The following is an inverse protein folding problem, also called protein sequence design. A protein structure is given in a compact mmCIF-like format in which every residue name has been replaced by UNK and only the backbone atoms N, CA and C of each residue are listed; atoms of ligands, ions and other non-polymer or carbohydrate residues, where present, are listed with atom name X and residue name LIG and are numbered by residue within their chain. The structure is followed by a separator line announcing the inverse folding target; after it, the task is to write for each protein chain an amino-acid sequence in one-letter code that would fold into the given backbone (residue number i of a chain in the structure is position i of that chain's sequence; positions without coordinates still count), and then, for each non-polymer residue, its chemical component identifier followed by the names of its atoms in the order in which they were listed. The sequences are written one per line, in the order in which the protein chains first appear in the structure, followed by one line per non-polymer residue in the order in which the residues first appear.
data_IF_642805684261
#
_entry.id   IF_642805684261
#
_cell.length_a   1.000
_cell.length_b   1.000
_cell.length_c   1.000
_cell.angle_alpha   90.00
_cell.angle_beta   90.00
_cell.angle_gamma   90.00
#
_symmetry.space_group_name_H-M   'P 1'
#
loop_
_entity.id
_entity.type
_entity.pdbx_description
1 polymer ?
#
# COMPACT_ATOMS: atom_id res chain seq x y z
N UNK A 1 9.55 30.76 -17.41
CA UNK A 1 9.58 29.14 -17.98
C UNK A 1 9.86 28.32 -16.86
N UNK A 2 11.11 28.18 -16.02
CA UNK A 2 11.46 26.98 -14.86
C UNK A 2 10.53 27.09 -14.05
N UNK A 3 9.97 28.44 -13.65
CA UNK A 3 9.96 28.46 -12.13
C UNK A 3 7.92 28.16 -12.28
N UNK A 4 7.52 28.93 -13.39
CA UNK A 4 6.22 28.39 -13.22
C UNK A 4 5.55 27.03 -14.04
N UNK A 5 6.30 26.77 -14.83
CA UNK A 5 6.65 24.74 -14.74
C UNK A 5 6.76 24.33 -12.91
N UNK A 6 7.11 24.50 -12.57
CA UNK A 6 7.16 24.08 -11.17
C UNK A 6 6.30 23.94 -10.58
N UNK A 7 6.14 26.01 -10.52
CA UNK A 7 4.58 26.30 -9.68
C UNK A 7 2.83 25.22 -10.36
N UNK A 8 2.43 25.14 -11.44
CA UNK A 8 1.87 24.21 -12.37
C UNK A 8 2.27 22.90 -11.83
N UNK A 9 3.02 21.95 -11.30
CA UNK A 9 3.51 21.17 -11.32
C UNK A 9 3.23 20.58 -9.97
N UNK A 10 3.15 21.85 -9.13
CA UNK A 10 2.71 21.77 -7.74
C UNK A 10 1.56 21.84 -7.49
N UNK A 11 0.85 22.01 -8.36
CA UNK A 11 -0.63 22.50 -8.12
C UNK A 11 -1.18 21.42 -8.67
N UNK A 12 -1.03 20.94 -9.94
CA UNK A 12 -1.32 19.15 -10.02
C UNK A 12 -1.00 18.48 -8.94
N UNK A 13 0.28 18.47 -8.27
CA UNK A 13 0.27 17.42 -7.37
C UNK A 13 -0.66 17.59 -6.01
N UNK A 14 -1.44 19.01 -5.55
CA UNK A 14 -2.38 19.24 -5.14
C UNK A 14 -3.41 18.67 -5.14
N UNK A 15 -3.51 18.96 -6.49
CA UNK A 15 -5.28 18.68 -6.60
C UNK A 15 -5.40 16.70 -7.10
N UNK A 16 -4.55 16.06 -7.34
CA UNK A 16 -4.47 14.80 -7.44
C UNK A 16 -4.27 14.17 -5.85
N UNK A 17 -3.68 14.67 -4.61
CA UNK A 17 -3.56 14.52 -3.49
C UNK A 17 -5.40 14.89 -3.12
N UNK A 18 -5.73 15.77 -3.51
CA UNK A 18 -7.42 16.01 -3.17
C UNK A 18 -8.05 15.15 -3.61
N UNK A 19 -8.34 14.81 -4.90
CA UNK A 19 -8.69 13.64 -5.42
C UNK A 19 -9.01 12.32 -5.10
N UNK A 20 -7.28 11.71 -4.80
CA UNK A 20 -7.17 10.80 -4.06
C UNK A 20 -7.78 10.45 -2.91
N UNK A 21 -7.97 11.32 -1.92
CA UNK A 21 -8.50 12.02 -0.90
C UNK A 21 -10.20 11.59 -0.72
N UNK A 22 -10.59 12.00 -2.17
CA UNK A 22 -11.62 11.86 -2.25
C UNK A 22 -12.10 10.56 -2.67
N UNK A 23 -11.81 10.22 -3.39
CA UNK A 23 -11.87 8.59 -4.01
C UNK A 23 -11.92 7.61 -2.97
N UNK A 24 -10.78 7.92 -1.86
CA UNK A 24 -10.43 7.27 -0.82
C UNK A 24 -11.67 7.03 0.47
N UNK A 25 -12.69 8.14 0.39
CA UNK A 25 -13.67 7.98 0.98
C UNK A 25 -14.92 7.77 0.87
N UNK A 26 -14.98 7.66 -1.21
CA UNK A 26 -15.84 7.26 -1.73
C UNK A 26 -15.83 5.72 -1.47
N UNK A 27 -14.42 5.38 -1.40
CA UNK A 27 -14.63 4.06 -1.43
C UNK A 27 -14.98 3.35 0.01
N UNK A 28 -14.54 4.16 1.00
CA UNK A 28 -14.86 4.03 1.99
C UNK A 28 -16.44 3.65 2.82
N UNK A 29 -17.11 4.95 2.20
CA UNK A 29 -18.59 4.52 2.45
C UNK A 29 -19.23 3.25 1.64
N UNK A 30 -18.31 2.75 0.12
CA UNK A 30 -19.21 2.12 -0.13
C UNK A 30 -18.87 0.52 0.40
N UNK A 31 -17.46 0.45 1.55
CA UNK A 31 -17.56 -0.47 2.39
C UNK A 31 -18.19 -0.45 3.87
N UNK A 32 -18.73 0.79 3.89
CA UNK A 32 -19.58 1.08 5.06
C UNK A 32 -18.21 1.37 6.79
N UNK A 33 -17.01 1.67 6.03
CA UNK A 33 -15.90 2.41 6.67
C UNK A 33 -16.46 3.68 7.19
N UNK A 34 -15.58 3.88 8.58
CA UNK A 34 -15.35 5.47 8.99
C UNK A 34 -14.53 6.09 8.24
N UNK A 35 -14.76 7.36 8.36
CA UNK A 35 -13.51 8.38 7.53
C UNK A 35 -12.62 8.53 7.76
N UNK A 36 -11.33 8.97 7.04
CA UNK A 36 -10.32 9.02 7.16
C UNK A 36 -9.79 9.45 8.47
N UNK A 37 -8.30 8.56 9.68
CA UNK A 37 -8.32 9.34 10.51
C UNK A 37 -8.50 7.63 11.82
N UNK A 38 -9.42 7.11 11.86
CA UNK A 38 -10.07 6.23 12.78
C UNK A 38 -9.19 4.49 12.85
N UNK A 39 -8.00 4.43 12.66
CA UNK A 39 -7.68 2.83 12.31
C UNK A 39 -6.76 2.41 10.91
N UNK A 40 -6.29 1.55 11.19
CA UNK A 40 -5.62 0.80 9.65
C UNK A 40 -6.54 0.34 9.12
N UNK A 41 -7.52 1.19 8.59
CA UNK A 41 -8.95 1.40 7.85
C UNK A 41 -8.17 1.19 5.99
N UNK A 42 -7.41 1.68 5.69
CA UNK A 42 -6.56 1.38 4.28
C UNK A 42 -6.21 0.16 4.00
N UNK A 43 -5.41 -0.47 5.17
CA UNK A 43 -4.66 -2.16 4.50
C UNK A 43 -6.60 -3.23 4.30
N UNK A 44 -7.60 -2.15 5.88
CA UNK A 44 -8.74 -3.67 5.10
C UNK A 44 -9.91 -2.97 4.39
N UNK A 45 -9.17 -1.67 3.71
CA UNK A 45 -10.25 -1.59 2.65
C UNK A 45 -9.03 -2.30 1.55
N UNK A 46 -8.27 -2.65 1.17
CA UNK A 46 -7.18 -2.83 0.50
C UNK A 46 -7.17 -4.21 0.48
N UNK A 47 -7.32 -5.12 1.47
CA UNK A 47 -7.75 -6.61 2.00
C UNK A 47 -9.00 -6.62 1.15
N UNK A 48 -10.34 -5.83 1.24
CA UNK A 48 -11.74 -6.09 0.59
C UNK A 48 -11.48 -5.85 -1.00
N UNK A 49 -10.76 -4.87 -1.53
CA UNK A 49 -10.81 -4.74 -2.88
C UNK A 49 -9.82 -5.79 -3.64
N UNK A 50 -8.63 -6.41 -3.16
CA UNK A 50 -8.20 -7.76 -3.26
C UNK A 50 -9.06 -8.84 -3.06
N UNK A 51 -9.87 -9.15 -2.45
CA UNK A 51 -10.68 -10.09 -2.22
C UNK A 51 -12.11 -10.61 -3.32
N UNK A 52 -12.15 -9.16 -3.95
CA UNK A 52 -13.59 -8.53 -4.72
C UNK A 52 -12.36 -8.61 -6.26
N UNK A 53 -11.18 -8.90 -6.35
CA UNK A 53 -10.56 -8.81 -7.74
C UNK A 53 -9.57 -10.35 -7.97
N UNK A 54 -9.67 -11.22 -6.51
CA UNK A 54 -9.54 -12.32 -6.76
C UNK A 54 -10.42 -13.44 -5.74
N UNK A 55 -11.64 -13.29 -6.54
CA UNK A 55 -12.30 -14.32 -5.48
C UNK A 55 -12.28 -15.16 -5.21
N UNK A 56 -11.63 -16.33 -6.27
CA UNK A 56 -11.11 -17.87 -6.06
C UNK A 56 -9.93 -18.05 -5.59
N UNK A 57 -8.81 -16.80 -5.39
CA UNK A 57 -7.76 -17.31 -4.45
C UNK A 57 -7.87 -17.12 -3.12
N UNK A 58 -6.83 -17.71 -2.21
CA UNK A 58 -6.68 -18.08 -0.57
C UNK A 58 -5.68 -16.58 -0.49
N UNK A 59 -6.47 -15.83 0.10
CA UNK A 59 -5.91 -14.33 1.01
C UNK A 59 -5.89 -14.97 2.05
N UNK A 60 -4.26 -14.69 2.34
CA UNK A 60 -3.70 -14.72 3.99
C UNK A 60 -3.69 -12.95 4.06
N UNK A 61 -4.20 -13.03 5.68
CA UNK A 61 -4.09 -11.06 5.71
C UNK A 61 -2.79 -11.80 6.91
N UNK A 62 -2.03 -10.23 7.33
CA UNK A 62 -0.45 -10.29 8.44
C UNK A 62 0.26 -11.99 8.20
N UNK A 63 0.55 -12.30 7.71
CA UNK A 63 0.82 -13.37 6.97
C UNK A 63 2.30 -13.21 7.91
N UNK A 64 2.86 -14.32 8.26
CA UNK A 64 4.10 -14.37 8.79
C UNK A 64 5.04 -15.83 8.51
N UNK A 65 5.30 -15.65 7.25
CA UNK A 65 5.70 -17.09 6.98
C UNK A 65 7.12 -17.40 7.30
N UNK A 66 7.68 -18.40 7.73
CA UNK A 66 8.52 -19.18 8.54
C UNK A 66 9.75 -18.11 7.48
N UNK A 67 9.94 -18.22 5.98
CA UNK A 67 10.77 -17.85 5.23
C UNK A 67 11.46 -16.50 4.92
N UNK A 68 10.07 -15.44 5.61
CA UNK A 68 10.04 -13.78 6.19
C UNK A 68 11.26 -13.75 7.06
N UNK A 69 11.56 -14.56 7.67
CA UNK A 69 12.17 -14.60 8.95
C UNK A 69 11.86 -12.90 9.95
N UNK A 70 10.34 -13.51 10.39
CA UNK A 70 9.87 -13.24 11.85
C UNK A 70 9.51 -11.75 11.18
N UNK A 71 9.20 -11.28 9.70
CA UNK A 71 8.74 -10.37 9.15
C UNK A 71 7.26 -10.64 8.36
N UNK A 72 6.41 -9.77 8.28
CA UNK A 72 4.89 -9.94 8.16
C UNK A 72 4.87 -9.21 6.44
N UNK A 73 3.45 -10.06 5.68
CA UNK A 73 3.16 -9.67 4.48
C UNK A 73 1.61 -8.76 5.08
N UNK A 74 0.92 -8.29 4.78
CA UNK A 74 0.22 -7.46 4.88
C UNK A 74 -0.83 -8.39 4.26
N UNK A 75 -1.20 -8.65 2.80
CA UNK A 75 -1.43 -9.67 2.33
C UNK A 75 -0.95 -10.51 1.65
N UNK A 76 -1.10 -12.27 1.31
CA UNK A 76 -0.07 -12.59 0.89
C UNK A 76 -1.19 -13.54 0.24
N UNK A 77 -1.03 -13.84 -1.20
CA UNK A 77 -2.23 -15.03 -2.17
C UNK A 77 -1.09 -16.33 -2.60
N UNK A 78 -1.14 -17.39 -1.91
CA UNK A 78 0.22 -18.51 -1.96
C UNK A 78 0.08 -18.92 -3.36
N UNK A 79 -1.22 -19.36 -4.30
CA UNK A 79 -1.29 -19.37 -5.68
C UNK A 79 -0.90 -18.84 -6.50
N UNK A 80 -0.52 -17.20 -6.07
CA UNK A 80 0.18 -16.46 -7.34
C UNK A 80 1.57 -15.67 -7.07
N UNK A 81 1.95 -16.52 -5.61
CA UNK A 81 3.47 -15.93 -5.10
C UNK A 81 3.21 -14.51 -4.90
N UNK A 82 2.30 -13.85 -4.55
CA UNK A 82 2.07 -12.42 -4.55
C UNK A 82 1.72 -11.73 -3.24
N UNK A 83 2.72 -11.50 -2.47
CA UNK A 83 2.39 -10.54 -1.61
C UNK A 83 1.94 -8.92 -1.89
N UNK A 84 1.30 -8.17 -1.09
CA UNK A 84 0.33 -6.76 -0.85
C UNK A 84 0.91 -6.13 0.05
N UNK A 85 1.44 -4.65 0.05
CA UNK A 85 1.33 -4.04 1.46
C UNK A 85 1.28 -2.34 1.20
N UNK A 86 0.67 -2.25 2.27
CA UNK A 86 -0.08 -0.49 2.42
C UNK A 86 1.28 -0.02 3.26
N UNK A 87 1.97 0.79 2.39
CA UNK A 87 3.07 1.91 2.94
C UNK A 87 2.11 2.97 3.33
N UNK A 88 1.93 3.09 4.35
CA UNK A 88 1.33 3.98 5.20
C UNK A 88 2.12 5.85 5.45
N UNK A 89 1.67 6.50 5.77
CA UNK A 89 2.53 8.15 5.33
C UNK A 89 3.84 8.00 6.47
N UNK A 90 3.95 7.47 7.75
CA UNK A 90 5.02 6.65 8.21
C UNK A 90 6.47 5.97 7.82
N UNK A 91 6.06 5.99 6.31
CA UNK A 91 6.91 5.34 5.38
C UNK A 91 7.97 5.77 4.91
N UNK A 92 7.38 7.44 5.28
CA UNK A 92 7.85 8.79 3.70
C UNK A 92 8.25 9.98 4.55
N UNK A 93 7.71 10.21 6.23
CA UNK A 93 7.88 10.81 6.44
C UNK A 93 8.00 10.37 8.30
N UNK A 94 9.15 11.24 8.89
CA UNK A 94 9.18 10.73 10.41
C UNK A 94 7.98 11.65 11.50
N UNK A 95 7.14 10.61 11.95
CA UNK A 95 6.72 10.46 12.65
C UNK A 95 6.73 10.88 13.97
N UNK A 96 6.82 11.99 14.90
CA UNK A 96 7.66 11.83 16.49
C UNK A 96 6.51 10.90 17.18
N UNK A 97 5.28 10.88 16.60
CA UNK A 97 4.64 9.53 17.87
C UNK A 97 5.41 8.72 17.16
N UNK A 98 5.77 8.53 16.47
CA UNK A 98 6.38 7.08 16.24
C UNK A 98 7.67 6.30 16.40
N UNK A 99 8.68 7.61 17.08
CA UNK A 99 9.44 7.72 17.36
C UNK A 99 10.85 8.37 16.18
N UNK A 100 10.49 9.07 15.02
CA UNK A 100 11.07 9.77 14.42
C UNK A 100 11.45 9.12 13.20
N UNK A 101 12.55 9.99 13.39
CA UNK A 101 13.67 9.78 12.47
C UNK A 101 13.97 8.08 12.02
N UNK A 102 14.51 7.89 13.48
CA UNK A 102 15.32 6.47 13.55
C UNK A 102 14.29 5.48 13.32
N UNK A 103 13.00 5.35 13.84
CA UNK A 103 11.63 4.95 13.25
C UNK A 103 11.53 4.49 12.09
N UNK A 104 11.55 5.62 11.26
CA UNK A 104 11.79 5.79 9.79
C UNK A 104 12.79 4.94 9.13
N UNK A 105 14.32 4.94 9.41
CA UNK A 105 15.21 3.63 9.28
C UNK A 105 15.18 2.78 9.64
N UNK A 106 14.77 2.20 10.97
CA UNK A 106 14.38 0.59 11.11
C UNK A 106 13.50 0.58 9.99
N UNK A 107 12.10 1.10 9.71
CA UNK A 107 11.11 0.74 8.91
C UNK A 107 11.33 0.41 7.32
N UNK A 108 12.54 1.42 6.82
CA UNK A 108 13.35 1.36 5.56
C UNK A 108 14.40 0.20 5.38
N UNK A 109 14.89 -0.17 6.61
CA UNK A 109 15.62 -1.36 6.37
C UNK A 109 14.95 -2.92 6.66
N UNK A 110 13.86 -2.87 7.56
CA UNK A 110 12.68 -4.03 7.53
C UNK A 110 12.12 -4.43 5.91
N UNK A 111 11.85 -3.12 5.14
CA UNK A 111 11.18 -3.12 4.17
C UNK A 111 12.42 -3.66 2.69
N UNK A 112 13.48 -3.10 2.63
CA UNK A 112 14.36 -3.25 2.30
C UNK A 112 14.96 -5.17 2.62
N UNK A 113 14.97 -5.34 3.18
CA UNK A 113 15.08 -7.06 3.54
C UNK A 113 13.76 -7.96 3.37
N UNK A 114 12.40 -7.40 3.68
CA UNK A 114 11.45 -8.03 2.81
C UNK A 114 11.54 -8.16 1.75
N UNK A 115 11.67 -7.38 0.61
CA UNK A 115 12.25 -7.19 -0.53
C UNK A 115 12.96 -8.12 -1.04
N UNK A 116 14.16 -8.49 -0.63
CA UNK A 116 15.16 -9.22 -0.76
C UNK A 116 14.52 -10.73 -0.55
N UNK A 117 13.85 -11.18 0.54
CA UNK A 117 13.62 -12.25 0.95
C UNK A 117 12.45 -12.97 -0.32
N UNK A 118 11.42 -11.71 -0.41
CA UNK A 118 10.67 -12.26 -1.63
C UNK A 118 11.23 -12.51 -2.73
N UNK A 119 12.33 -11.51 -3.27
CA UNK A 119 13.47 -11.68 -4.54
C UNK A 119 13.45 -12.90 -4.39
N UNK A 120 14.30 -13.55 -3.41
CA UNK A 120 15.17 -15.05 -3.50
C UNK A 120 13.87 -16.20 -3.70
N UNK A 121 12.80 -15.78 -3.41
CA UNK A 121 11.74 -17.17 -3.42
C UNK A 121 10.56 -16.84 -4.09
N UNK A 122 10.96 -15.76 -5.46
CA UNK A 122 10.29 -15.34 -6.87
C UNK A 122 8.65 -15.16 -6.30
N UNK A 123 8.41 -14.49 -5.37
CA UNK A 123 7.33 -14.27 -4.59
C UNK A 123 7.62 -12.15 -4.92
N UNK A 124 6.59 -12.28 -5.55
CA UNK A 124 6.58 -10.97 -6.28
C UNK A 124 5.79 -9.83 -5.22
N UNK A 125 6.27 -8.85 -5.28
CA UNK A 125 6.27 -7.60 -4.08
C UNK A 125 5.26 -6.51 -4.09
N UNK A 126 3.71 -6.30 -4.28
CA UNK A 126 3.46 -4.98 -4.81
C UNK A 126 3.26 -4.21 -3.14
N UNK A 127 3.98 -2.61 -3.49
CA UNK A 127 3.55 -1.59 -2.58
C UNK A 127 2.46 -0.90 -3.21
N UNK A 128 1.64 -0.34 -2.19
CA UNK A 128 0.43 0.59 -2.14
C UNK A 128 0.81 1.61 -1.77
N UNK A 129 1.21 2.84 -1.92
CA UNK A 129 1.52 3.98 -1.20
C UNK A 129 0.15 4.66 -0.56
N UNK A 130 0.01 5.49 0.51
CA UNK A 130 -0.91 6.20 0.90
C UNK A 130 -1.37 7.17 0.10
N UNK A 131 -0.76 7.46 -0.95
CA UNK A 131 -0.77 8.81 -1.92
C UNK A 131 -1.37 8.30 -2.83
N UNK A 132 -1.35 6.58 -2.72
CA UNK A 132 -2.34 6.34 -4.57
C UNK A 132 -3.46 5.89 -4.07
N UNK A 133 -4.41 5.77 -5.44
CA UNK A 133 -5.87 5.44 -5.28
C UNK A 133 -6.25 4.14 -4.59
N UNK A 134 -6.90 3.74 -2.93
CA UNK A 134 -7.52 2.68 -2.97
C UNK A 134 -8.98 2.95 -3.47
N UNK A 135 -8.47 2.23 -4.95
CA UNK A 135 -9.99 1.80 -5.33
C UNK A 135 -9.82 0.32 -6.63
N UNK A 136 -10.92 -0.20 -6.77
CA UNK A 136 -10.55 -1.79 -7.15
C UNK A 136 -9.99 -1.71 -8.88
N UNK A 137 -10.51 -0.49 -9.76
CA UNK A 137 -9.69 -0.53 -11.11
C UNK A 137 -8.13 0.02 -10.77
N UNK A 138 -7.69 1.27 -9.84
CA UNK A 138 -6.44 0.93 -9.76
C UNK A 138 -5.46 -0.05 -9.41
N UNK A 139 -6.04 -0.92 -8.37
CA UNK A 139 -5.19 -2.08 -7.41
C UNK A 139 -5.40 -3.03 -8.36
N UNK A 140 -6.28 -3.60 -9.36
CA UNK A 140 -6.71 -4.14 -10.76
C UNK A 140 -5.24 -3.74 -11.77
N UNK A 141 -5.08 -2.95 -12.53
CA UNK A 141 -4.41 -2.65 -13.32
C UNK A 141 -2.70 -3.16 -12.63
N UNK A 142 -2.67 -2.73 -11.22
CA UNK A 142 -1.30 -3.22 -10.60
C UNK A 142 -0.66 -4.60 -10.42
N UNK A 143 -1.94 -5.09 -10.15
CA UNK A 143 -1.80 -6.70 -9.68
C UNK A 143 -1.52 -6.91 -11.86
N UNK A 144 -2.11 -6.93 -12.48
CA UNK A 144 -2.05 -7.43 -13.60
C UNK A 144 -0.44 -6.55 -14.21
N UNK A 145 -0.10 -5.62 -14.05
CA UNK A 145 1.12 -4.98 -13.77
C UNK A 145 2.35 -6.14 -14.13
N UNK A 146 2.27 -6.64 -12.68
CA UNK A 146 3.09 -7.51 -11.87
C UNK A 146 3.21 -8.62 -12.02
N UNK A 147 1.78 -8.95 -12.26
CA UNK A 147 1.87 -9.98 -12.71
C UNK A 147 2.18 -10.99 -14.06
N UNK A 148 2.18 -10.25 -15.01
CA UNK A 148 2.40 -10.33 -16.01
C UNK A 148 4.10 -10.26 -16.44
#
# INVERSE_FOLDING_TARGET
MSDEIQLCQKEISKLKKSINKKIENITREEFGFRKIGEGNVSETILTKIVQRILPENEILRHHRPKWLDGLELDIYIPELKLGIEYQGQQHFHPVKAWGGKKALEELRERDAKKKDLCKELNVKLIKVDYTEPLNKDYIHSKIQENLN
#
